data_IF_875103080469
#
_entry.id   IF_875103080469
#
_cell.length_a   1.000
_cell.length_b   1.000
_cell.length_c   1.000
_cell.angle_alpha   90.00
_cell.angle_beta   90.00
_cell.angle_gamma   90.00
#
_symmetry.space_group_name_H-M   'P 1'
#
loop_
_entity.id
_entity.type
_entity.pdbx_description
1 polymer ?
#
# COMPACT_ATOMS: atom_id res chain seq x y z
N UNK A 1 2.13 -26.66 3.39
CA UNK A 1 2.79 -26.46 1.75
C UNK A 1 2.05 -24.83 1.88
N UNK A 2 2.75 -23.62 2.29
CA UNK A 2 2.29 -22.96 1.74
C UNK A 2 2.96 -21.62 0.79
N UNK A 3 1.72 -21.08 0.41
CA UNK A 3 2.61 -20.69 -0.91
C UNK A 3 1.08 -19.66 -1.15
N UNK A 4 1.55 -18.82 -2.59
CA UNK A 4 0.46 -17.42 -2.84
C UNK A 4 -0.72 -18.45 -3.66
N UNK A 5 -2.02 -17.32 -3.53
CA UNK A 5 -3.60 -18.07 -3.65
C UNK A 5 -3.39 -17.88 -5.08
N UNK A 6 -2.45 -18.33 -6.26
CA UNK A 6 -2.73 -18.46 -7.03
C UNK A 6 -3.60 -19.79 -8.12
N UNK A 7 -4.29 -19.92 -8.90
CA UNK A 7 -5.10 -20.89 -9.18
C UNK A 7 -4.55 -22.12 -9.44
N UNK A 8 -3.21 -22.11 -9.78
CA UNK A 8 -2.23 -23.66 -10.04
C UNK A 8 -2.21 -24.24 -8.31
N UNK A 9 -1.16 -23.45 -7.77
CA UNK A 9 -1.50 -23.73 -5.91
C UNK A 9 -3.36 -23.91 -5.79
N UNK A 10 -3.88 -23.56 -5.61
CA UNK A 10 -5.51 -23.75 -5.23
C UNK A 10 -5.61 -24.95 -5.52
N UNK A 11 -5.41 -25.31 -7.04
CA UNK A 11 -5.82 -26.66 -7.31
C UNK A 11 -4.85 -27.77 -7.22
N UNK A 12 -3.70 -27.60 -6.90
CA UNK A 12 -2.88 -28.87 -6.36
C UNK A 12 -3.50 -29.10 -4.71
N UNK A 13 -3.27 -28.08 -4.02
CA UNK A 13 -4.06 -28.18 -3.06
C UNK A 13 -5.14 -28.75 -2.41
N UNK A 14 -6.52 -28.84 -3.53
CA UNK A 14 -7.55 -29.34 -3.49
C UNK A 14 -8.00 -30.74 -3.88
N UNK A 15 -6.57 -31.49 -4.63
CA UNK A 15 -6.32 -32.64 -4.87
C UNK A 15 -6.52 -33.87 -4.00
N UNK A 16 -7.17 -34.76 -4.27
CA UNK A 16 -7.33 -36.16 -3.34
C UNK A 16 -5.98 -36.68 -2.86
N UNK A 17 -5.68 -36.57 -1.51
CA UNK A 17 -4.05 -36.96 -1.21
C UNK A 17 -3.13 -36.11 -1.30
N UNK A 18 -3.40 -34.53 -1.54
CA UNK A 18 -2.47 -33.58 -1.65
C UNK A 18 -1.92 -33.06 -0.52
N UNK A 19 -0.79 -32.33 -0.05
CA UNK A 19 -0.25 -32.03 0.68
C UNK A 19 -1.03 -30.67 1.51
N UNK A 20 -1.73 -30.11 2.70
CA UNK A 20 -2.47 -29.39 3.11
C UNK A 20 -2.30 -28.33 3.19
N UNK A 21 -2.50 -27.40 1.86
CA UNK A 21 -2.35 -26.10 1.21
C UNK A 21 -3.07 -24.63 2.12
N UNK A 22 -2.55 -23.67 2.74
CA UNK A 22 -2.04 -22.88 3.42
C UNK A 22 -1.77 -21.36 2.37
N UNK A 23 -2.55 -20.43 2.46
CA UNK A 23 -2.68 -19.35 1.49
C UNK A 23 -1.43 -18.25 1.92
N UNK A 24 -0.73 -17.64 1.22
CA UNK A 24 0.53 -16.93 1.98
C UNK A 24 0.08 -15.17 2.38
N UNK A 25 0.33 -15.14 4.03
CA UNK A 25 -0.26 -13.87 4.32
C UNK A 25 0.22 -13.20 3.77
N UNK A 26 1.21 -12.71 3.49
CA UNK A 26 2.01 -11.61 2.78
C UNK A 26 0.91 -11.19 1.84
N UNK A 27 0.76 -12.15 0.56
CA UNK A 27 0.09 -12.21 -0.60
C UNK A 27 -1.35 -11.37 -0.39
N UNK A 28 -1.91 -12.20 0.76
CA UNK A 28 -3.50 -12.08 1.22
C UNK A 28 -3.91 -10.68 1.80
N UNK A 29 -2.60 -9.90 2.59
CA UNK A 29 -2.30 -8.47 3.24
C UNK A 29 -2.27 -7.59 1.95
N UNK A 30 -1.40 -8.18 0.74
CA UNK A 30 -1.02 -6.93 -0.23
C UNK A 30 -2.04 -7.15 -1.16
N UNK A 31 -3.19 -7.72 -1.27
CA UNK A 31 -4.59 -8.10 -1.51
C UNK A 31 -5.28 -6.78 -0.85
N UNK A 32 -5.81 -6.92 0.07
CA UNK A 32 -5.78 -6.42 1.00
C UNK A 32 -5.91 -4.92 1.10
N UNK A 33 -4.68 -4.39 0.82
CA UNK A 33 -4.06 -3.02 1.19
C UNK A 33 -4.20 -2.39 -0.30
N UNK A 34 -4.39 -3.40 -1.57
CA UNK A 34 -4.86 -2.80 -3.09
C UNK A 34 -6.04 -2.48 -2.68
N UNK A 35 -7.09 -3.59 -2.17
CA UNK A 35 -8.20 -2.69 -2.30
C UNK A 35 -8.70 -1.79 -1.20
N UNK A 36 -7.96 -1.02 -0.24
CA UNK A 36 -8.08 -0.18 0.73
C UNK A 36 -7.71 0.85 -0.45
N UNK A 37 -6.59 0.56 -0.91
CA UNK A 37 -6.22 1.87 -2.19
C UNK A 37 -6.54 2.53 -3.12
N UNK A 38 -7.99 1.21 -3.77
CA UNK A 38 -9.43 2.01 -4.50
C UNK A 38 -9.77 2.91 -4.25
N UNK A 39 -9.72 3.18 -2.41
CA UNK A 39 -11.08 4.27 -1.84
C UNK A 39 -10.65 5.79 -2.09
N UNK A 40 -8.92 5.78 -2.29
CA UNK A 40 -8.43 6.93 -2.38
C UNK A 40 -7.71 6.93 -3.52
N UNK A 41 -8.12 6.53 -4.14
CA UNK A 41 -7.43 6.63 -6.06
C UNK A 41 -7.52 8.20 -6.48
N UNK A 42 -8.72 8.66 -6.37
CA UNK A 42 -8.76 9.74 -6.75
C UNK A 42 -7.41 11.20 -6.10
N UNK A 43 -7.86 10.79 -5.07
CA UNK A 43 -6.42 11.46 -4.19
C UNK A 43 -5.19 10.98 -4.81
N UNK A 44 -5.08 10.00 -4.95
CA UNK A 44 -3.46 9.26 -4.95
C UNK A 44 -3.31 10.09 -6.34
N UNK A 45 -4.46 9.89 -7.36
CA UNK A 45 -3.75 9.94 -8.90
C UNK A 45 -3.24 11.74 -9.08
N UNK A 46 -4.20 12.66 -8.02
CA UNK A 46 -3.47 13.83 -7.81
C UNK A 46 -2.27 14.47 -7.46
N UNK A 47 -1.96 12.82 -6.55
CA UNK A 47 -0.42 13.46 -5.90
C UNK A 47 0.22 12.64 -7.51
N UNK A 48 0.06 11.33 -8.06
CA UNK A 48 0.85 11.20 -9.09
C UNK A 48 1.06 12.09 -10.60
N UNK A 49 0.33 13.31 -10.53
CA UNK A 49 0.20 13.75 -11.88
C UNK A 49 0.55 15.30 -11.02
N UNK A 50 0.91 15.47 -10.38
CA UNK A 50 1.85 16.44 -9.87
C UNK A 50 3.41 16.04 -9.74
N UNK A 51 3.78 14.61 -9.32
CA UNK A 51 5.00 14.03 -9.13
C UNK A 51 5.51 13.58 -10.49
N UNK A 52 4.19 13.57 -11.56
CA UNK A 52 4.73 13.42 -13.37
C UNK A 52 4.93 14.75 -13.52
N UNK A 53 4.25 15.72 -13.55
CA UNK A 53 4.64 17.33 -13.73
C UNK A 53 5.90 17.47 -13.34
N UNK A 54 6.37 17.47 -12.17
CA UNK A 54 7.61 17.79 -11.53
C UNK A 54 8.95 16.62 -12.13
N UNK A 55 8.64 15.46 -12.16
CA UNK A 55 9.54 14.50 -13.62
C UNK A 55 9.97 14.98 -14.77
N UNK A 56 9.16 15.71 -15.48
CA UNK A 56 9.52 16.54 -16.55
C UNK A 56 10.85 17.04 -16.33
N UNK A 57 11.30 17.79 -17.50
CA UNK A 57 12.68 18.28 -17.73
C UNK A 57 12.44 19.30 -17.09
N UNK A 58 11.24 20.43 -17.27
CA UNK A 58 11.41 21.80 -16.86
C UNK A 58 11.21 21.02 -15.16
N UNK A 59 10.12 20.93 -15.12
CA UNK A 59 9.73 20.51 -13.47
C UNK A 59 11.11 20.15 -12.60
N UNK A 60 12.06 19.26 -13.40
CA UNK A 60 13.28 19.22 -12.15
C UNK A 60 14.20 20.10 -12.41
N UNK A 61 14.34 20.65 -13.71
CA UNK A 61 14.90 22.09 -13.39
C UNK A 61 14.48 22.52 -12.37
N UNK A 62 13.34 23.61 -12.51
CA UNK A 62 12.69 24.37 -11.13
C UNK A 62 12.86 23.33 -10.19
N UNK A 63 12.55 21.85 -9.57
CA UNK A 63 12.95 21.43 -8.15
C UNK A 63 14.24 21.19 -7.47
N UNK A 64 15.07 21.50 -8.80
CA UNK A 64 16.48 21.34 -8.36
C UNK A 64 16.89 22.67 -7.83
N UNK A 65 16.01 23.79 -7.53
CA UNK A 65 16.30 25.33 -7.35
C UNK A 65 15.82 24.92 -5.37
N UNK A 66 15.47 23.93 -5.30
CA UNK A 66 14.89 23.85 -3.78
C UNK A 66 14.95 22.75 -2.90
N UNK A 67 15.64 21.54 -3.79
CA UNK A 67 15.77 19.92 -3.46
C UNK A 67 16.46 19.52 -4.29
N UNK A 68 17.25 18.23 -3.48
CA UNK A 68 18.21 17.42 -4.43
C UNK A 68 17.46 15.72 -4.87
N UNK A 69 15.90 16.10 -4.10
CA UNK A 69 15.14 14.71 -4.10
C UNK A 69 14.45 14.32 -5.66
N UNK A 70 14.53 13.66 -5.91
CA UNK A 70 13.83 12.99 -7.08
C UNK A 70 12.12 12.92 -6.96
N UNK A 71 11.07 13.58 -8.18
CA UNK A 71 9.99 12.43 -7.70
C UNK A 71 10.07 11.09 -8.30
N UNK A 72 9.33 10.24 -7.61
CA UNK A 72 8.75 9.34 -7.48
C UNK A 72 7.37 8.67 -8.36
N UNK A 73 7.16 7.49 -8.71
CA UNK A 73 5.93 7.15 -9.64
C UNK A 73 5.74 6.26 -8.84
N UNK A 74 4.44 5.59 -8.91
CA UNK A 74 3.77 4.31 -8.17
C UNK A 74 3.54 3.60 -9.55
N UNK A 75 4.21 2.09 -9.24
CA UNK A 75 3.53 1.25 -9.94
C UNK A 75 2.41 0.75 -9.21
N UNK A 76 1.49 0.39 -10.30
CA UNK A 76 -0.35 -0.18 -10.27
C UNK A 76 -0.15 -1.07 -9.35
N UNK A 77 1.15 -2.25 -9.83
CA UNK A 77 0.98 -3.63 -9.10
C UNK A 77 1.68 -3.88 -7.66
N UNK A 78 2.45 -3.06 -7.58
CA UNK A 78 2.98 -3.02 -6.21
C UNK A 78 2.26 -1.33 -4.99
N UNK A 79 1.70 -2.02 -4.17
CA UNK A 79 1.23 -1.06 -3.03
C UNK A 79 2.62 -0.06 -2.06
N UNK A 80 3.68 -0.94 -2.08
CA UNK A 80 4.84 -0.08 -1.98
C UNK A 80 5.04 1.12 -2.12
N UNK A 81 4.99 0.51 -3.63
CA UNK A 81 5.52 2.36 -4.84
C UNK A 81 4.62 3.23 -4.26
N UNK A 82 3.31 3.10 -3.98
CA UNK A 82 2.07 4.33 -3.75
C UNK A 82 2.98 4.85 -2.49
N UNK A 83 3.12 3.95 -1.69
CA UNK A 83 3.80 4.60 -0.08
C UNK A 83 4.71 5.67 -0.40
N UNK A 84 5.47 4.98 -1.35
CA UNK A 84 7.15 5.80 -1.64
C UNK A 84 6.75 7.01 -1.81
N UNK A 85 5.74 6.72 -3.23
CA UNK A 85 5.39 8.41 -3.60
C UNK A 85 4.56 9.35 -3.03
N UNK A 86 4.13 8.55 -1.93
CA UNK A 86 2.82 10.00 -0.82
C UNK A 86 4.28 10.11 -0.05
N UNK A 87 5.20 9.40 0.73
CA UNK A 87 6.19 9.96 1.31
C UNK A 87 7.06 10.69 0.70
N UNK A 88 7.46 10.92 -0.73
CA UNK A 88 8.01 11.47 -1.63
C UNK A 88 7.50 12.76 -1.77
N UNK A 89 6.00 12.81 -2.12
CA UNK A 89 5.33 14.32 -1.95
C UNK A 89 5.55 14.76 -0.70
N UNK A 90 5.23 14.30 0.44
CA UNK A 90 5.06 15.13 1.64
C UNK A 90 6.45 15.63 1.98
N UNK A 91 7.66 15.33 1.59
CA UNK A 91 8.96 15.58 1.82
C UNK A 91 8.94 16.52 1.04
N UNK A 92 8.28 16.89 -0.09
CA UNK A 92 8.64 17.66 -1.56
C UNK A 92 7.49 19.32 -1.31
N UNK A 93 6.30 18.81 -0.81
CA UNK A 93 5.38 19.75 -0.92
C UNK A 93 5.94 21.06 0.00
N UNK A 94 6.18 20.99 0.91
CA UNK A 94 6.45 22.53 1.61
C UNK A 94 7.43 23.20 1.35
N UNK A 95 8.37 22.48 -0.01
CA UNK A 95 9.45 22.68 -0.15
C UNK A 95 9.15 23.89 -1.77
N UNK A 96 8.20 23.09 -2.27
CA UNK A 96 7.55 23.52 -3.54
C UNK A 96 6.27 24.86 -3.98
N UNK A 97 6.06 24.96 -2.68
CA UNK A 97 5.20 26.25 -1.88
C UNK A 97 6.02 26.88 -1.71
N UNK A 98 6.91 27.05 -1.11
CA UNK A 98 8.50 27.86 -1.21
C UNK A 98 9.05 29.00 -2.47
N UNK A 99 8.88 28.10 -3.64
CA UNK A 99 9.20 28.61 -4.80
C UNK A 99 8.30 29.91 -5.57
N UNK A 100 7.37 30.65 -4.44
CA UNK A 100 6.52 31.57 -4.91
C UNK A 100 5.63 31.19 -6.01
N UNK A 101 3.96 32.02 -5.84
CA UNK A 101 3.43 31.80 -6.85
C UNK A 101 3.51 32.16 -8.21
N UNK A 102 4.82 33.30 -8.78
CA UNK A 102 5.03 33.56 -10.05
C UNK A 102 5.44 31.92 -10.56
N UNK A 103 6.38 31.52 -9.57
CA UNK A 103 7.40 30.21 -10.62
C UNK A 103 6.33 29.33 -11.19
N UNK A 104 5.42 28.81 -9.88
CA UNK A 104 4.20 28.23 -9.66
C UNK A 104 3.21 27.86 -11.09
N UNK A 105 3.21 29.40 -11.49
CA UNK A 105 2.23 29.50 -12.41
C UNK A 105 3.22 29.22 -13.81
N UNK A 106 4.43 30.07 -13.93
CA UNK A 106 5.07 30.00 -15.21
C UNK A 106 5.18 28.42 -15.50
N UNK A 107 5.56 27.34 -14.50
CA UNK A 107 5.76 26.28 -14.72
C UNK A 107 4.52 25.23 -14.67
N UNK A 108 3.24 26.08 -14.63
CA UNK A 108 2.18 25.04 -14.72
C UNK A 108 1.56 24.14 -13.62
N UNK A 109 2.64 24.35 -12.62
CA UNK A 109 2.51 23.56 -11.16
C UNK A 109 1.34 23.82 -10.47
N UNK A 110 0.79 24.94 -10.37
CA UNK A 110 -0.03 25.91 -9.05
C UNK A 110 -1.24 24.76 -9.46
N UNK A 111 -2.07 24.72 -10.97
CA UNK A 111 -3.07 24.14 -10.81
C UNK A 111 -3.12 22.59 -10.41
N UNK A 112 -2.12 21.55 -10.02
CA UNK A 112 -1.70 20.66 -9.57
C UNK A 112 -1.48 20.70 -8.48
N UNK A 113 -1.08 21.49 -7.70
CA UNK A 113 -1.34 21.77 -6.03
C UNK A 113 -2.39 21.01 -5.42
N UNK A 114 -2.42 20.21 -4.88
CA UNK A 114 -3.68 20.06 -3.62
C UNK A 114 -3.95 20.41 -2.78
N UNK A 115 -5.34 20.81 -2.44
CA UNK A 115 -6.00 22.12 -1.58
C UNK A 115 -5.14 21.33 -0.25
N UNK A 116 -5.76 22.13 0.48
CA UNK A 116 -5.16 21.80 2.27
C UNK A 116 -5.93 20.68 2.81
N UNK A 117 -7.25 20.65 2.43
CA UNK A 117 -7.78 18.95 3.11
C UNK A 117 -7.72 17.76 2.20
N UNK A 118 -7.39 18.34 0.87
CA UNK A 118 -6.43 17.00 0.21
C UNK A 118 -4.73 16.33 0.86
N UNK A 119 -4.38 17.30 1.23
CA UNK A 119 -2.62 17.81 1.39
C UNK A 119 -2.98 17.28 3.00
N UNK A 120 -3.81 17.04 3.89
CA UNK A 120 -4.12 16.41 5.06
C UNK A 120 -4.80 15.32 4.96
N UNK A 121 -5.65 14.51 4.32
CA UNK A 121 -5.97 13.88 3.77
C UNK A 121 -5.09 12.34 3.05
N UNK A 122 -3.96 13.30 2.53
CA UNK A 122 -2.68 12.75 1.83
C UNK A 122 -1.47 12.08 3.37
N UNK A 123 -1.94 13.10 3.88
CA UNK A 123 -0.56 13.27 5.30
C UNK A 123 -1.66 12.06 6.02
N UNK A 124 -2.47 11.53 6.72
CA UNK A 124 -3.41 10.51 7.14
C UNK A 124 -3.15 9.38 6.40
N UNK A 125 -3.48 9.23 4.89
CA UNK A 125 -3.06 7.98 4.20
C UNK A 125 -1.61 7.47 4.43
N UNK A 126 -0.75 8.51 4.76
CA UNK A 126 0.87 8.32 4.82
C UNK A 126 1.22 7.30 5.82
N UNK A 127 0.13 7.85 6.98
CA UNK A 127 0.52 6.78 8.47
C UNK A 127 -0.44 5.69 8.23
N UNK A 128 -1.29 6.04 7.31
CA UNK A 128 -2.06 4.23 7.24
C UNK A 128 -0.93 3.55 6.64
N UNK A 129 -0.58 3.85 5.69
CA UNK A 129 0.51 2.94 4.74
C UNK A 129 1.60 2.21 5.67
N UNK A 130 2.21 3.32 6.62
CA UNK A 130 3.44 3.29 7.24
C UNK A 130 3.28 2.12 7.94
N UNK A 131 1.71 1.98 8.90
CA UNK A 131 1.58 0.87 9.65
C UNK A 131 1.62 -0.31 8.68
N UNK A 132 0.62 0.03 7.92
CA UNK A 132 0.90 -1.30 6.63
C UNK A 132 2.16 -1.96 6.22
N UNK A 133 3.09 -1.33 6.18
CA UNK A 133 4.08 -1.04 6.01
C UNK A 133 5.31 -1.64 7.12
N UNK A 134 4.96 -1.84 7.93
CA UNK A 134 5.12 -2.17 9.45
C UNK A 134 4.89 -3.30 9.51
N UNK A 135 3.38 -3.68 9.16
CA UNK A 135 2.90 -5.28 8.79
C UNK A 135 3.38 -6.30 7.68
N UNK A 136 3.66 -5.43 6.93
CA UNK A 136 4.68 -6.26 5.91
C UNK A 136 5.85 -6.84 6.60
N UNK A 137 6.43 -6.53 6.67
CA UNK A 137 7.87 -6.24 7.25
C UNK A 137 7.35 -7.56 8.51
N UNK A 138 6.70 -7.37 9.78
CA UNK A 138 6.48 -8.69 10.21
C UNK A 138 5.95 -9.75 9.80
N UNK A 139 5.02 -9.72 8.68
CA UNK A 139 4.78 -10.91 8.03
C UNK A 139 5.89 -11.74 7.42
N UNK A 140 6.82 -10.98 6.78
CA UNK A 140 8.04 -11.37 6.11
C UNK A 140 9.14 -12.08 7.12
N UNK A 141 8.97 -11.94 8.35
CA UNK A 141 9.90 -13.10 8.91
C UNK A 141 10.36 -14.03 9.58
N UNK A 142 10.84 -14.55 9.09
CA UNK A 142 11.21 -16.10 8.67
C UNK A 142 10.43 -16.92 10.20
N UNK A 143 10.38 -15.94 11.54
CA UNK A 143 9.95 -16.87 12.71
C UNK A 143 8.35 -17.01 12.82
N UNK A 144 7.56 -16.54 12.39
CA UNK A 144 6.41 -15.91 12.48
C UNK A 144 5.56 -16.91 12.41
N UNK A 145 5.12 -17.45 13.29
CA UNK A 145 3.90 -18.29 13.48
C UNK A 145 2.30 -17.85 12.60
N UNK A 146 1.66 -19.03 12.49
CA UNK A 146 0.46 -18.97 11.90
C UNK A 146 -0.35 -18.31 12.94
N UNK A 147 -0.59 -18.88 13.91
CA UNK A 147 -1.10 -18.01 15.32
C UNK A 147 -0.87 -16.46 15.45
N UNK A 148 0.82 -16.43 15.30
CA UNK A 148 0.84 -14.75 15.58
C UNK A 148 -0.09 -14.11 14.03
N UNK A 149 0.01 -14.71 13.04
CA UNK A 149 -0.37 -13.92 11.61
C UNK A 149 -1.74 -14.08 11.72
N UNK A 150 -2.49 -14.48 12.36
CA UNK A 150 -3.64 -14.97 12.69
C UNK A 150 -4.03 -13.25 13.86
N UNK A 151 -3.56 -13.56 14.89
CA UNK A 151 -3.37 -11.99 15.83
C UNK A 151 -2.81 -10.81 15.03
N UNK A 152 -2.38 -11.07 14.58
CA UNK A 152 -1.79 -9.71 13.66
C UNK A 152 -2.47 -8.81 12.95
N UNK A 153 -3.74 -10.18 12.07
CA UNK A 153 -4.73 -9.90 10.63
C UNK A 153 -5.94 -9.34 12.04
N UNK A 154 -6.13 -9.56 13.13
CA UNK A 154 -7.16 -9.94 13.71
C UNK A 154 -6.88 -8.13 14.43
N UNK A 155 -5.53 -7.91 14.94
CA UNK A 155 -5.42 -6.28 15.11
C UNK A 155 -5.33 -5.63 13.84
N UNK A 156 -5.10 -5.76 12.48
CA UNK A 156 -5.35 -5.32 11.66
C UNK A 156 -6.68 -4.77 11.61
N UNK A 157 -7.57 -5.90 11.17
CA UNK A 157 -8.79 -5.67 11.39
C UNK A 157 -9.97 -4.68 12.16
N UNK A 158 -8.88 -4.80 13.34
CA UNK A 158 -9.92 -3.72 14.53
C UNK A 158 -9.87 -2.75 13.94
N UNK A 159 -8.04 -2.10 13.78
CA UNK A 159 -8.38 -1.14 13.21
C UNK A 159 -8.32 -0.50 11.98
N UNK A 160 -8.83 -1.23 11.05
CA UNK A 160 -9.10 -0.88 9.59
C UNK A 160 -10.23 -2.20 9.11
N UNK A 161 -11.17 -1.74 9.39
CA UNK A 161 -12.55 -2.75 9.20
C UNK A 161 -12.83 -3.15 7.66
N UNK A 162 -12.67 -1.96 6.85
CA UNK A 162 -12.58 -1.98 5.40
C UNK A 162 -11.52 -3.23 5.39
N UNK A 163 -10.39 -3.80 6.06
CA UNK A 163 -9.24 -5.09 5.27
C UNK A 163 -10.37 -5.82 5.78
N UNK A 164 -11.38 -6.19 6.63
CA UNK A 164 -11.82 -7.52 7.19
C UNK A 164 -12.16 -8.84 5.68
N UNK A 165 -12.80 -8.25 4.49
CA UNK A 165 -13.02 -9.36 3.09
C UNK A 165 -11.98 -9.78 2.94
N UNK A 166 -10.84 -9.63 2.86
CA UNK A 166 -9.74 -10.23 2.68
C UNK A 166 -9.02 -10.54 3.66
N UNK A 167 -9.12 -10.23 4.95
CA UNK A 167 -8.32 -10.64 6.45
C UNK A 167 -9.15 -11.73 7.38
N UNK A 168 -10.09 -11.72 7.08
CA UNK A 168 -10.98 -12.29 8.21
C UNK A 168 -10.81 -14.23 8.11
N UNK A 169 -10.50 -14.67 9.36
CA UNK A 169 -10.45 -15.85 9.25
C UNK A 169 -11.36 -16.66 8.10
N UNK A 170 -12.58 -16.67 7.85
CA UNK A 170 -13.97 -16.57 6.97
C UNK A 170 -13.70 -16.27 5.50
N UNK A 171 -12.67 -15.08 5.61
CA UNK A 171 -12.89 -14.51 3.80
C UNK A 171 -12.33 -15.76 3.20
N UNK A 172 -13.47 -15.25 1.93
CA UNK A 172 -13.51 -16.65 0.47
C UNK A 172 -12.08 -17.01 -0.45
N UNK A 173 -10.90 -16.22 0.29
CA UNK A 173 -9.93 -16.37 -0.31
C UNK A 173 -8.79 -17.43 0.32
N UNK A 174 -9.32 -17.75 1.90
CA UNK A 174 -8.98 -18.62 2.43
C UNK A 174 -9.26 -20.36 1.86
N UNK A 175 -8.37 -20.94 1.25
CA UNK A 175 -8.30 -22.10 0.91
C UNK A 175 -9.14 -23.66 1.40
N UNK A 176 -8.88 -23.29 3.26
CA UNK A 176 -8.94 -24.54 4.13
C UNK A 176 -9.01 -23.56 5.62
N UNK A 177 -10.50 -23.48 5.59
CA UNK A 177 -10.78 -22.28 6.63
C UNK A 177 -11.07 -22.87 8.34
N UNK A 178 -11.24 -24.60 8.29
CA UNK A 178 -11.12 -25.35 8.95
C UNK A 178 -9.36 -25.77 9.71
N UNK A 179 -8.74 -25.96 8.70
CA UNK A 179 -7.08 -26.06 8.87
C UNK A 179 -6.80 -24.77 9.59
N UNK A 180 -6.94 -23.52 8.90
CA UNK A 180 -6.10 -22.71 9.20
C UNK A 180 -6.71 -22.03 10.82
N UNK A 181 -7.90 -22.56 10.99
CA UNK A 181 -8.38 -22.30 12.54
C UNK A 181 -8.00 -23.39 13.30
N UNK A 182 -7.85 -24.88 13.29
CA UNK A 182 -7.15 -25.84 13.80
C UNK A 182 -5.63 -25.63 14.49
N UNK A 183 -5.11 -24.91 13.27
CA UNK A 183 -3.71 -24.22 13.24
C UNK A 183 -3.28 -23.27 14.08
N UNK A 184 -4.36 -22.23 14.63
CA UNK A 184 -4.26 -21.43 15.43
C UNK A 184 -4.40 -21.53 16.72
N UNK A 185 -5.07 -22.50 17.09
CA UNK A 185 -5.01 -23.26 18.33
C UNK A 185 -4.32 -24.00 18.71
N UNK A 186 -3.05 -25.00 18.31
CA UNK A 186 -1.90 -25.44 18.60
C UNK A 186 -0.83 -24.42 18.90
#
# INVERSE_FOLDING_TARGET
MVGDNCSVNQYIGRKEGAIPFIGCASHRFNLAVKDFLKTEDELITKVQALMAKLRTIKGRALLRRVSHLSPLMRNDTRWSSTYEMVERYLKLQPLIVQLGHNLLVEYEIQPLLLRRAEHERVKSLARDLEKFEGVTKELQKATLTLSAVRRLFDQVVKEFPALETRLAATAPIVSNPNLEQGLVKI
#
